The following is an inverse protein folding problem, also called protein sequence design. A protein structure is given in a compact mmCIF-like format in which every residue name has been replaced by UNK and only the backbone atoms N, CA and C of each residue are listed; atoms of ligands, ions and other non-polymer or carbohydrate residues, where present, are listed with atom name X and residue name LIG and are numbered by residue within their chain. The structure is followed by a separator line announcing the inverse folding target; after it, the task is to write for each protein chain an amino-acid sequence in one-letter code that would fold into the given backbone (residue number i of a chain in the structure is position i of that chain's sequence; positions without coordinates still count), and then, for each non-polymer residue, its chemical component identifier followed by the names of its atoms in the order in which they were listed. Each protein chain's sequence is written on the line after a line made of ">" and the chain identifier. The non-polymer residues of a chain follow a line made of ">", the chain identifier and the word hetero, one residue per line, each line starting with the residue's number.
data_IF_566251811409
#
_entry.id   IF_566251811409
#
_cell.length_a   1.000
_cell.length_b   1.000
_cell.length_c   1.000
_cell.angle_alpha   90.00
_cell.angle_beta   90.00
_cell.angle_gamma   90.00
#
_symmetry.space_group_name_H-M   'P 1'
#
loop_
_entity.id
_entity.type
_entity.pdbx_description
1 polymer ?
#
# COMPACT_ATOMS: atom_id res chain seq x y z
N UNK A 1 -15.70 0.57 -29.47
CA UNK A 1 -14.20 0.99 -29.00
C UNK A 1 -14.08 0.90 -27.78
N UNK A 2 -14.24 1.81 -26.81
CA UNK A 2 -13.45 2.17 -25.16
C UNK A 2 -13.70 0.52 -24.26
N UNK A 3 -14.93 -0.38 -24.73
CA UNK A 3 -15.23 -1.88 -24.21
C UNK A 3 -14.07 -2.56 -24.96
N UNK A 4 -13.56 -2.44 -26.35
CA UNK A 4 -12.85 -3.70 -26.48
C UNK A 4 -11.51 -3.13 -26.38
N UNK A 5 -10.91 -2.14 -26.07
CA UNK A 5 -9.87 -1.74 -25.40
C UNK A 5 -9.99 -2.35 -24.07
N UNK A 6 -10.81 -2.64 -22.96
CA UNK A 6 -10.86 -2.42 -21.66
C UNK A 6 -10.41 -4.26 -21.71
N UNK A 7 -11.57 -4.88 -22.62
CA UNK A 7 -11.36 -6.23 -22.56
C UNK A 7 -10.59 -6.95 -23.16
N UNK A 8 -9.57 -6.53 -24.18
CA UNK A 8 -8.39 -6.82 -24.37
C UNK A 8 -6.58 -6.38 -23.42
N UNK A 9 -7.13 -5.34 -22.70
CA UNK A 9 -6.36 -4.87 -21.75
C UNK A 9 -6.66 -5.79 -20.69
N UNK A 10 -7.83 -6.33 -19.98
CA UNK A 10 -8.05 -7.38 -19.18
C UNK A 10 -7.90 -8.93 -19.44
N UNK A 11 -7.60 -9.11 -20.71
CA UNK A 11 -7.15 -10.09 -21.57
C UNK A 11 -5.86 -10.55 -21.31
N UNK A 12 -4.75 -8.91 -21.38
CA UNK A 12 -3.72 -9.57 -21.37
C UNK A 12 -2.62 -9.59 -20.40
N UNK A 13 -2.37 -10.92 -20.13
CA UNK A 13 -1.64 -11.22 -18.66
C UNK A 13 -0.52 -10.73 -18.66
N UNK A 14 0.11 -10.37 -19.58
CA UNK A 14 1.69 -9.17 -19.28
C UNK A 14 1.31 -8.02 -18.70
N UNK A 15 0.51 -7.70 -18.94
CA UNK A 15 -0.49 -6.26 -18.51
C UNK A 15 -0.99 -6.70 -17.21
N UNK A 16 -1.56 -7.42 -17.18
CA UNK A 16 -1.90 -7.77 -15.20
C UNK A 16 -0.47 -8.10 -14.69
N UNK A 17 0.20 -8.50 -14.76
CA UNK A 17 1.14 -9.16 -14.14
C UNK A 17 2.34 -7.77 -13.28
N UNK A 18 2.32 -7.02 -14.78
CA UNK A 18 3.63 -6.04 -14.70
C UNK A 18 2.80 -4.62 -14.18
N UNK A 19 1.67 -4.00 -14.87
CA UNK A 19 0.64 -2.53 -14.43
C UNK A 19 0.36 -2.87 -13.03
N UNK A 20 1.19 -2.35 -11.94
CA UNK A 20 0.68 -2.43 -10.46
C UNK A 20 -0.49 -1.19 -10.59
N UNK A 21 -1.80 -1.43 -9.81
CA UNK A 21 -3.25 -1.03 -9.71
C UNK A 21 -2.21 0.43 -8.87
N UNK A 22 -2.37 1.35 -9.08
CA UNK A 22 -2.14 2.72 -8.58
C UNK A 22 -3.17 3.35 -7.65
N UNK A 23 -4.26 2.88 -7.58
CA UNK A 23 -5.33 3.12 -6.74
C UNK A 23 -5.01 2.22 -5.33
N UNK A 24 -4.36 2.60 -4.66
CA UNK A 24 -4.68 1.67 -3.06
C UNK A 24 -5.60 2.01 -2.44
N UNK A 25 -5.95 0.83 -1.77
CA UNK A 25 -7.54 1.03 -0.86
C UNK A 25 -7.42 1.83 0.33
N UNK A 26 -8.41 2.96 0.33
CA UNK A 26 -8.12 3.88 1.53
C UNK A 26 -7.99 3.12 2.94
N UNK A 27 -7.13 3.41 3.64
CA UNK A 27 -6.57 2.71 4.86
C UNK A 27 -6.72 3.70 5.90
N UNK A 28 -7.10 3.35 6.71
CA UNK A 28 -7.19 3.75 7.92
C UNK A 28 -5.97 3.57 9.32
N UNK A 29 -5.02 4.42 9.47
CA UNK A 29 -4.44 3.94 10.46
C UNK A 29 -5.15 3.53 11.78
N UNK A 30 -4.51 2.34 12.09
CA UNK A 30 -5.10 2.19 13.49
C UNK A 30 -4.21 2.91 14.33
N UNK A 31 -4.91 3.28 15.25
CA UNK A 31 -4.25 4.42 16.31
C UNK A 31 -3.69 3.49 17.60
N UNK A 32 -2.90 3.85 18.14
CA UNK A 32 -2.02 3.25 18.86
C UNK A 32 -2.23 3.93 20.42
N UNK A 33 -2.37 3.42 21.33
CA UNK A 33 -2.75 3.72 22.67
C UNK A 33 -1.22 5.19 23.56
N UNK A 34 -1.25 6.11 23.67
CA UNK A 34 0.07 6.38 24.32
C UNK A 34 0.44 5.70 25.16
N UNK A 35 1.80 5.74 25.76
CA UNK A 35 2.42 5.01 26.98
C UNK A 35 1.65 6.12 28.33
N UNK A 36 1.51 5.49 29.47
CA UNK A 36 0.62 6.08 30.35
C UNK A 36 2.06 6.82 31.40
N UNK A 37 3.02 6.35 31.14
CA UNK A 37 4.43 7.13 31.58
C UNK A 37 5.57 6.94 30.97
N UNK A 38 6.79 7.80 31.65
CA UNK A 38 8.34 7.64 30.82
C UNK A 38 8.55 6.34 31.03
N UNK A 39 9.68 5.65 29.46
CA UNK A 39 10.07 5.13 29.45
C UNK A 39 9.40 3.59 28.90
N UNK A 40 7.67 3.78 29.16
CA UNK A 40 6.97 2.48 28.89
C UNK A 40 6.92 2.29 27.37
N UNK A 41 7.23 2.97 26.35
CA UNK A 41 7.45 2.75 25.26
C UNK A 41 8.05 3.31 24.29
N UNK A 42 9.73 2.16 23.73
CA UNK A 42 10.50 2.78 23.19
C UNK A 42 10.86 2.32 21.81
N UNK A 43 10.49 3.15 20.84
CA UNK A 43 11.02 2.57 19.59
C UNK A 43 12.12 3.01 18.94
N UNK A 44 13.61 2.61 18.58
CA UNK A 44 14.42 3.11 18.05
C UNK A 44 14.52 2.17 16.38
N UNK A 45 15.27 3.09 15.43
CA UNK A 45 15.76 2.75 14.27
C UNK A 45 17.00 2.97 14.24
N UNK A 46 17.93 1.91 13.02
CA UNK A 46 18.95 2.35 12.59
C UNK A 46 18.72 3.06 11.44
N UNK A 47 19.42 4.32 11.33
CA UNK A 47 19.90 4.81 10.07
C UNK A 47 21.15 4.66 9.97
N UNK A 48 21.45 4.54 8.71
CA UNK A 48 22.84 4.01 8.04
C UNK A 48 22.72 2.83 6.92
N UNK A 49 24.24 3.02 6.54
CA UNK A 49 25.49 3.49 6.96
C UNK A 49 24.74 5.30 7.01
#
# INVERSE_FOLDING_TARGET
>A
MIRDIRNHIQSCVPCCQNNHQRRKAPGSLKPIKPPEGVWQLLSMDFHGP
#
